data_IF_950596357870
#
_entry.id   IF_950596357870
#
_cell.length_a   1.000
_cell.length_b   1.000
_cell.length_c   1.000
_cell.angle_alpha   90.00
_cell.angle_beta   90.00
_cell.angle_gamma   90.00
#
_symmetry.space_group_name_H-M   'P 1'
#
loop_
_entity.id
_entity.type
_entity.pdbx_description
1 polymer ?
#
# COMPACT_ATOMS: atom_id res chain seq x y z
N UNK A 1 0.42 -11.54 3.87
CA UNK A 1 0.48 -9.34 3.91
C UNK A 1 0.84 -9.26 2.87
N UNK A 2 0.43 -8.77 1.92
CA UNK A 2 0.91 -8.51 0.24
C UNK A 2 0.48 -6.66 0.51
N UNK A 3 1.85 -6.00 -0.50
CA UNK A 3 1.14 -4.69 -1.37
C UNK A 3 0.66 -5.11 -2.63
N UNK A 4 -0.25 -4.65 -3.05
CA UNK A 4 -0.92 -4.52 -4.14
C UNK A 4 -2.37 -4.90 -4.16
N UNK A 5 -3.09 -4.48 -5.53
CA UNK A 5 -4.31 -4.30 -5.49
C UNK A 5 -5.37 -2.99 -5.33
N UNK A 6 -5.67 -2.40 -6.04
CA UNK A 6 -6.77 -1.64 -5.54
C UNK A 6 -8.61 -1.51 -5.25
N UNK A 7 -9.03 -1.17 -4.56
CA UNK A 7 -10.50 -1.36 -4.78
C UNK A 7 -11.24 0.02 -5.38
N UNK A 8 -10.70 0.88 -5.80
CA UNK A 8 -11.21 1.83 -6.79
C UNK A 8 -11.04 2.03 -7.63
N UNK A 9 -9.08 2.64 -7.79
CA UNK A 9 -8.59 3.30 -9.52
C UNK A 9 -7.28 2.18 -8.69
N UNK A 10 -7.11 1.57 -10.45
CA UNK A 10 -5.53 1.30 -10.29
C UNK A 10 -4.71 2.73 -10.89
N UNK A 11 -3.09 2.24 -10.83
CA UNK A 11 -1.89 2.77 -10.76
C UNK A 11 -1.63 2.87 -11.80
N UNK A 12 -1.38 1.64 -12.50
CA UNK A 12 -1.14 0.95 -13.89
C UNK A 12 -1.84 1.16 -14.96
N UNK A 13 -3.35 0.46 -14.46
CA UNK A 13 -4.15 0.94 -16.04
C UNK A 13 -5.76 1.77 -14.72
N UNK A 14 -6.30 1.73 -15.43
CA UNK A 14 -7.50 2.90 -14.51
C UNK A 14 -8.26 1.85 -13.36
N UNK A 15 -8.35 0.45 -13.91
CA UNK A 15 -8.47 -0.48 -12.85
C UNK A 15 -7.66 -1.37 -11.96
N UNK A 16 -6.52 -1.23 -12.15
CA UNK A 16 -5.72 -2.26 -11.96
C UNK A 16 -4.39 -1.72 -11.35
N UNK A 17 -3.64 -2.11 -10.69
CA UNK A 17 -2.44 -1.45 -9.54
C UNK A 17 -1.33 -2.51 -10.28
N UNK A 18 -0.18 -2.15 -10.22
CA UNK A 18 0.84 -2.38 -11.01
C UNK A 18 1.10 -4.19 -10.41
N UNK A 19 1.90 -4.76 -9.10
CA UNK A 19 1.69 -5.64 -9.10
C UNK A 19 0.86 -6.87 -9.19
N UNK A 20 -0.52 -6.36 -9.25
CA UNK A 20 -1.56 -7.64 -9.72
C UNK A 20 -1.33 -7.50 -11.49
N UNK A 21 -1.31 -6.25 -12.09
CA UNK A 21 -1.48 -6.08 -13.11
C UNK A 21 -0.25 -7.32 -13.35
N UNK A 22 0.63 -7.41 -12.82
CA UNK A 22 2.08 -8.33 -13.55
C UNK A 22 1.05 -9.43 -13.57
N UNK A 23 1.30 -9.94 -12.95
CA UNK A 23 0.80 -11.92 -12.96
C UNK A 23 -0.52 -11.32 -12.20
N UNK A 24 -1.85 -11.76 -13.19
CA UNK A 24 -3.16 -11.69 -12.27
C UNK A 24 -3.46 -12.87 -11.68
N UNK A 25 -2.69 -14.11 -12.51
CA UNK A 25 -3.06 -15.53 -12.43
C UNK A 25 -2.41 -15.90 -10.98
N UNK A 26 -1.96 -15.63 -10.72
CA UNK A 26 -0.79 -15.81 -9.32
C UNK A 26 -1.43 -14.87 -8.36
N UNK A 27 -1.79 -13.90 -8.44
CA UNK A 27 -2.66 -12.95 -7.52
C UNK A 27 -4.07 -13.65 -7.06
N UNK A 28 -4.99 -14.11 -8.46
CA UNK A 28 -6.00 -14.97 -7.80
C UNK A 28 -5.76 -16.30 -7.08
N UNK A 29 -4.92 -17.25 -7.38
CA UNK A 29 -4.32 -17.92 -6.61
C UNK A 29 -3.99 -18.04 -5.32
N UNK A 30 -3.16 -16.80 -5.32
CA UNK A 30 -3.39 -16.49 -3.66
C UNK A 30 -4.67 -16.21 -3.07
N UNK A 31 -5.66 -15.31 -3.84
CA UNK A 31 -6.48 -14.93 -2.76
C UNK A 31 -7.43 -15.91 -2.51
N UNK A 32 -7.69 -17.14 -3.80
CA UNK A 32 -8.70 -18.62 -3.70
C UNK A 32 -7.73 -19.60 -2.85
N UNK A 33 -6.08 -19.18 -2.00
CA UNK A 33 -5.67 -20.35 -1.39
C UNK A 33 -5.79 -20.74 -0.10
N UNK A 34 -6.95 -20.14 0.69
CA UNK A 34 -7.48 -20.52 1.68
C UNK A 34 -6.58 -20.01 2.99
N UNK A 35 -4.93 -19.17 2.57
CA UNK A 35 -4.27 -18.59 3.90
C UNK A 35 -4.93 -17.32 3.89
N UNK A 36 -5.10 -16.98 5.23
CA UNK A 36 -5.14 -15.38 5.46
C UNK A 36 -4.75 -14.84 5.10
N UNK A 37 -5.36 -13.96 4.11
CA UNK A 37 -4.86 -12.76 2.85
C UNK A 37 -5.08 -11.46 3.98
N UNK A 38 -3.71 -10.67 4.06
CA UNK A 38 -3.98 -9.12 4.08
C UNK A 38 -3.47 -8.41 3.07
N UNK A 39 -4.25 -7.50 2.58
CA UNK A 39 -3.84 -6.47 1.26
C UNK A 39 -3.91 -5.33 1.54
N UNK A 40 -2.82 -4.54 1.47
CA UNK A 40 -2.23 -3.40 1.58
C UNK A 40 -2.23 -2.70 0.06
N UNK A 41 -3.56 -2.44 -0.47
CA UNK A 41 -3.67 -1.66 -1.78
C UNK A 41 -3.35 -0.37 -1.82
N UNK A 42 -4.09 0.10 -2.81
CA UNK A 42 -3.84 1.28 -3.07
C UNK A 42 -4.84 2.49 -2.14
N UNK A 43 -5.42 2.15 -2.09
CA UNK A 43 -6.79 2.75 -1.23
C UNK A 43 -5.97 3.63 0.33
N UNK A 44 -4.96 2.67 0.46
CA UNK A 44 -4.47 2.65 1.97
C UNK A 44 -2.88 3.42 1.78
N UNK A 45 -2.44 2.82 0.95
CA UNK A 45 -0.85 3.43 0.84
C UNK A 45 -0.90 5.11 -0.23
N UNK A 46 -1.92 5.30 -0.74
CA UNK A 46 -2.13 6.56 -1.21
C UNK A 46 -2.42 8.00 0.20
N UNK A 47 -2.44 7.24 0.84
CA UNK A 47 -2.74 7.88 2.40
C UNK A 47 -1.00 7.98 3.16
N UNK A 48 -0.75 7.06 2.71
CA UNK A 48 0.64 7.22 3.68
C UNK A 48 1.47 7.32 2.91
N UNK A 49 1.64 9.09 3.37
CA UNK A 49 2.36 9.76 2.23
C UNK A 49 3.54 10.18 2.71
N UNK A 50 4.58 10.32 2.78
CA UNK A 50 5.80 10.88 3.53
C UNK A 50 6.15 12.44 2.48
N UNK A 51 5.78 13.52 3.25
CA UNK A 51 6.51 15.19 2.96
C UNK A 51 7.75 15.33 3.00
N UNK A 52 8.09 16.35 2.60
CA UNK A 52 9.34 16.82 2.61
C UNK A 52 9.80 16.84 3.96
N UNK A 53 9.04 17.29 4.90
CA UNK A 53 9.61 17.32 6.42
C UNK A 53 9.97 16.33 7.06
N UNK A 54 9.05 15.13 6.46
CA UNK A 54 9.55 14.17 7.25
C UNK A 54 10.89 13.39 6.29
N UNK A 55 10.50 13.94 5.46
CA UNK A 55 12.48 13.15 4.72
C UNK A 55 13.22 13.90 5.33
N UNK A 56 12.90 15.43 5.86
CA UNK A 56 14.11 15.71 6.47
C UNK A 56 14.45 16.09 8.23
N UNK A 57 13.30 15.17 8.82
CA UNK A 57 13.50 14.59 10.11
C UNK A 57 13.98 13.40 9.94
N UNK A 58 13.86 12.55 9.16
CA UNK A 58 14.47 11.05 8.77
C UNK A 58 16.19 11.07 8.26
N UNK A 59 16.54 12.46 8.15
CA UNK A 59 18.13 12.80 7.50
C UNK A 59 18.64 13.55 8.84
N UNK A 60 17.72 13.79 9.45
CA UNK A 60 18.19 14.42 10.97
C UNK A 60 18.79 13.32 12.01
N UNK A 61 18.12 12.11 12.08
CA UNK A 61 18.69 10.57 12.92
C UNK A 61 19.91 10.40 12.69
N UNK A 62 21.02 11.02 11.60
CA UNK A 62 22.40 11.46 11.41
C UNK A 62 23.07 9.72 11.22
N UNK A 63 22.45 8.95 10.89
CA UNK A 63 23.15 7.39 10.54
C UNK A 63 23.14 6.69 9.22
N UNK A 64 23.93 6.17 8.78
CA UNK A 64 24.55 6.33 7.55
C UNK A 64 22.62 5.03 6.53
N UNK A 65 22.26 4.62 6.65
CA UNK A 65 20.77 3.81 7.01
C UNK A 65 19.37 4.76 6.99
N UNK A 66 19.63 5.84 7.50
CA UNK A 66 18.68 6.88 7.60
C UNK A 66 18.84 7.87 6.65
N UNK A 67 20.03 8.16 6.52
CA UNK A 67 20.59 9.06 5.04
C UNK A 67 20.42 8.44 3.74
N UNK A 68 20.52 6.98 3.47
CA UNK A 68 20.16 6.25 2.55
C UNK A 68 18.65 6.61 2.14
N UNK A 69 17.60 5.70 3.46
CA UNK A 69 15.94 6.32 2.89
C UNK A 69 15.93 7.49 2.52
N UNK A 70 16.42 8.47 3.52
CA UNK A 70 16.49 9.93 3.11
C UNK A 70 16.48 10.39 1.58
N UNK A 71 17.68 10.04 0.59
CA UNK A 71 18.06 9.65 -0.43
C UNK A 71 16.73 9.25 -1.28
N UNK A 72 16.71 7.91 -0.84
CA UNK A 72 15.64 7.62 -1.73
C UNK A 72 14.23 7.75 -1.32
N UNK A 73 13.93 8.46 -0.75
CA UNK A 73 12.91 9.48 -0.64
C UNK A 73 12.49 10.45 -1.39
N UNK A 74 14.01 11.51 -1.91
CA UNK A 74 14.32 12.87 -2.14
C UNK A 74 14.14 12.12 -4.09
N UNK A 75 14.52 11.18 -4.32
CA UNK A 75 14.02 10.82 -5.75
C UNK A 75 12.54 10.42 -5.41
N UNK A 76 11.67 9.61 -5.15
CA UNK A 76 10.46 9.05 -5.17
C UNK A 76 9.54 10.55 -5.41
N UNK A 77 9.85 11.43 -4.70
CA UNK A 77 9.17 12.70 -4.46
C UNK A 77 9.59 13.15 -5.63
N UNK A 78 10.29 13.31 -6.61
CA UNK A 78 10.52 14.03 -7.59
C UNK A 78 9.38 13.43 -8.80
N UNK A 79 9.55 11.99 -8.68
CA UNK A 79 8.90 11.09 -9.76
C UNK A 79 7.29 10.94 -9.61
N UNK A 80 6.78 11.56 -8.22
CA UNK A 80 5.35 11.28 -7.82
C UNK A 80 4.59 12.54 -7.55
N UNK A 81 5.73 13.68 -7.97
CA UNK A 81 5.20 15.00 -8.17
C UNK A 81 3.70 15.35 -9.84
N UNK A 82 3.56 14.12 -9.91
CA UNK A 82 2.98 14.02 -10.98
C UNK A 82 1.47 15.11 -10.94
N UNK A 83 1.02 15.84 -11.04
CA UNK A 83 -0.28 16.61 -10.58
C UNK A 83 -1.35 15.72 -10.21
N UNK A 84 -1.75 14.84 -11.96
CA UNK A 84 -2.84 14.12 -11.90
C UNK A 84 -2.86 13.30 -10.71
N UNK A 85 -2.26 12.91 -9.44
CA UNK A 85 -2.88 12.49 -8.38
C UNK A 85 -2.90 12.94 -7.40
N UNK A 86 -2.60 14.59 -7.39
CA UNK A 86 -2.49 15.52 -6.53
C UNK A 86 -2.56 14.81 -4.86
N UNK A 87 -1.18 14.50 -5.05
CA UNK A 87 -0.63 14.20 -3.61
C UNK A 87 -0.17 15.19 -3.24
N UNK A 88 0.41 15.49 -2.05
CA UNK A 88 1.40 16.51 -0.55
C UNK A 88 2.65 15.58 -0.77
N UNK A 89 2.97 14.87 -0.98
CA UNK A 89 4.15 14.20 -0.84
C UNK A 89 4.28 12.82 -1.33
N UNK A 90 5.14 11.87 -1.17
CA UNK A 90 5.03 10.64 -2.17
C UNK A 90 4.52 9.49 -0.91
N UNK A 91 3.43 8.68 -1.65
CA UNK A 91 2.87 7.55 -1.11
C UNK A 91 4.19 6.03 -1.18
N UNK A 92 4.29 5.46 -0.22
CA UNK A 92 5.42 5.01 1.20
C UNK A 92 4.17 3.35 0.68
N UNK A 93 4.04 2.40 0.05
CA UNK A 93 3.56 1.27 -0.58
C UNK A 93 3.65 0.24 0.36
N UNK A 94 4.86 -0.43 -0.12
CA UNK A 94 5.51 -1.42 0.40
C UNK A 94 5.86 -1.78 1.65
N UNK A 95 6.24 -0.64 2.75
CA UNK A 95 6.54 -0.63 4.10
C UNK A 95 5.14 -0.39 4.48
N UNK A 96 4.12 -0.44 4.27
CA UNK A 96 2.51 -0.42 4.92
C UNK A 96 2.67 -2.20 5.60
N UNK A 97 3.13 -2.58 4.37
CA UNK A 97 3.07 -4.18 4.93
C UNK A 97 3.91 -4.55 6.51
N UNK A 98 4.86 -3.83 6.51
CA UNK A 98 5.67 -4.10 8.27
C UNK A 98 5.20 -2.90 8.65
N UNK A 99 4.75 -1.44 8.67
CA UNK A 99 3.95 -1.12 9.47
C UNK A 99 2.78 -2.24 10.03
N UNK A 100 1.74 -2.86 9.07
CA UNK A 100 0.99 -3.50 9.99
C UNK A 100 1.31 -4.36 10.68
N UNK A 101 2.50 -5.20 10.20
CA UNK A 101 2.99 -6.55 11.03
C UNK A 101 3.25 -5.50 12.88
N UNK A 102 4.02 -4.50 12.78
CA UNK A 102 4.49 -3.95 13.71
C UNK A 102 3.54 -2.88 14.77
N UNK A 103 2.42 -3.05 14.11
CA UNK A 103 1.27 -1.61 14.98
C UNK A 103 -0.19 -1.46 13.68
N UNK A 104 -0.80 -2.42 13.72
CA UNK A 104 -2.00 -2.79 13.24
C UNK A 104 -3.04 -2.03 13.51
N UNK A 105 -2.71 -1.21 14.88
CA UNK A 105 -4.05 -0.41 15.41
C UNK A 105 -3.47 1.01 14.17
N UNK A 106 -2.87 1.30 14.01
CA UNK A 106 -2.23 2.56 12.90
C UNK A 106 -3.89 2.29 11.76
N UNK A 107 -4.45 0.92 11.32
CA UNK A 107 -4.69 1.16 9.98
C UNK A 107 -6.38 0.82 10.35
N UNK A 108 -6.69 1.04 9.30
CA UNK A 108 -8.51 1.06 9.48
C UNK A 108 -8.77 -0.24 8.41
N UNK A 109 -9.12 -1.19 8.65
CA UNK A 109 -9.54 -2.70 7.91
C UNK A 109 -10.97 -2.87 7.66
N UNK A 110 -10.92 -3.67 7.42
CA UNK A 110 -12.02 -4.59 6.88
C UNK A 110 -12.09 -6.01 6.33
N UNK A 111 -12.98 -6.96 6.98
CA UNK A 111 -12.86 -8.05 6.19
C UNK A 111 -13.54 -7.91 5.17
N UNK A 112 -13.30 -8.77 4.11
CA UNK A 112 -14.18 -8.83 2.59
C UNK A 112 -13.56 -10.27 1.72
N UNK A 113 -14.51 -10.14 1.14
CA UNK A 113 -14.53 -11.24 -0.18
C UNK A 113 -13.52 -10.46 -1.47
N UNK A 114 -12.40 -10.82 -1.92
CA UNK A 114 -11.68 -10.12 -2.72
C UNK A 114 -11.26 -11.47 -3.86
N UNK A 115 -11.56 -11.15 -5.49
CA UNK A 115 -11.21 -11.92 -6.70
C UNK A 115 -10.28 -11.45 -7.71
N UNK A 116 -9.33 -12.02 -8.40
CA UNK A 116 -8.36 -10.83 -9.35
C UNK A 116 -8.94 -11.61 -10.36
N UNK A 117 -9.82 -10.49 -11.62
CA UNK A 117 -10.10 -10.92 -12.82
C UNK A 117 -8.71 -11.14 -13.82
N UNK A 118 -9.06 -12.02 -14.27
CA UNK A 118 -7.78 -12.49 -15.27
C UNK A 118 -8.67 -12.69 -16.75
N UNK A 119 -9.76 -12.31 -16.90
CA UNK A 119 -10.14 -12.46 -18.42
C UNK A 119 -11.16 -11.15 -19.07
N UNK A 120 -10.78 -10.26 -18.80
CA UNK A 120 -11.58 -9.03 -19.10
C UNK A 120 -10.80 -8.50 -20.08
N UNK A 121 -11.61 -7.91 -20.89
CA UNK A 121 -10.60 -7.00 -21.75
C UNK A 121 -9.99 -5.24 -21.42
N UNK A 122 -10.43 -5.15 -20.24
CA UNK A 122 -9.97 -3.94 -19.43
C UNK A 122 -9.69 -3.85 -18.08
N UNK A 123 -9.97 -4.63 -17.44
CA UNK A 123 -10.28 -5.33 -16.41
C UNK A 123 -8.93 -6.49 -15.39
N UNK A 124 -8.34 -7.07 -16.72
CA UNK A 124 -7.65 -8.01 -16.35
C UNK A 124 -6.89 -7.26 -14.80
N UNK A 125 -6.48 -8.17 -13.88
CA UNK A 125 -5.54 -7.33 -12.36
C UNK A 125 -6.79 -6.99 -11.10
N UNK A 126 -7.58 -6.34 -11.89
CA UNK A 126 -8.52 -5.83 -11.20
C UNK A 126 -8.79 -6.47 -10.02
N UNK A 127 -8.63 -6.59 -8.41
CA UNK A 127 -8.85 -6.78 -7.75
C UNK A 127 -10.30 -5.87 -7.46
N UNK A 128 -11.13 -7.16 -7.19
CA UNK A 128 -12.68 -7.06 -7.24
C UNK A 128 -12.98 -7.26 -5.55
N UNK A 129 -12.72 -6.26 -5.04
CA UNK A 129 -13.48 -6.32 -3.10
C UNK A 129 -14.97 -5.84 -2.98
N UNK A 130 -15.38 -7.10 -2.40
CA UNK A 130 -17.26 -7.02 -2.65
C UNK A 130 -17.78 -6.12 -1.26
N UNK A 131 -17.39 -4.89 -1.43
CA UNK A 131 -16.85 -3.89 -0.14
C UNK A 131 -18.34 -4.47 0.66
N UNK A 132 -19.60 -4.17 -0.04
CA UNK A 132 -20.95 -3.83 0.32
C UNK A 132 -21.86 -5.35 0.53
N UNK A 133 -20.80 -6.23 0.49
CA UNK A 133 -21.51 -7.78 0.22
C UNK A 133 -22.62 -8.57 -0.33
N UNK A 134 -22.33 -7.68 -1.80
CA UNK A 134 -23.52 -8.27 -2.44
C UNK A 134 -23.50 -9.52 -3.45
N UNK A 135 -22.28 -10.36 -2.98
CA UNK A 135 -22.10 -11.47 -3.88
C UNK A 135 -22.03 -12.39 -3.14
N UNK A 136 -22.91 -12.29 -1.04
CA UNK A 136 -22.84 -13.60 -0.43
C UNK A 136 -21.58 -14.56 -0.34
N UNK A 137 -20.67 -13.93 -1.05
CA UNK A 137 -18.86 -15.03 -0.86
C UNK A 137 -18.65 -14.50 0.34
N UNK A 138 -17.71 -15.83 0.97
CA UNK A 138 -17.33 -15.80 2.05
C UNK A 138 -15.76 -14.47 2.07
N UNK A 139 -15.53 -13.89 3.73
CA UNK A 139 -14.27 -12.87 3.49
C UNK A 139 -13.09 -14.18 3.21
N UNK A 140 -12.42 -13.68 2.06
CA UNK A 140 -10.98 -14.54 2.78
C UNK A 140 -9.55 -13.14 2.83
N UNK A 141 -9.88 -11.86 2.77
CA UNK A 141 -9.19 -11.16 3.03
C UNK A 141 -9.16 -9.41 4.19
N UNK A 142 -8.55 -9.10 5.14
CA UNK A 142 -8.33 -8.28 5.45
C UNK A 142 -7.73 -6.84 4.44
N UNK A 143 -8.86 -6.10 4.17
CA UNK A 143 -8.37 -5.04 3.06
C UNK A 143 -8.27 -3.55 4.13
N UNK A 144 -7.18 -2.92 3.74
CA UNK A 144 -6.27 -2.08 4.60
C UNK A 144 -7.34 -0.80 3.71
N UNK A 145 -8.00 0.09 4.19
CA UNK A 145 -8.40 1.26 4.03
C UNK A 145 -7.98 2.85 4.19
N UNK A 146 -7.14 2.73 5.40
CA UNK A 146 -6.90 4.02 5.79
C UNK A 146 -5.99 3.78 7.00
N UNK A 147 -4.92 4.33 7.17
CA UNK A 147 -3.46 4.70 8.11
C UNK A 147 -3.64 6.00 8.83
N UNK A 148 -3.13 6.04 10.07
CA UNK A 148 -2.51 7.07 10.95
C UNK A 148 -1.17 7.30 10.35
N UNK A 149 -1.12 8.38 9.50
CA UNK A 149 0.05 8.79 8.61
C UNK A 149 0.87 9.35 9.43
N UNK A 150 0.65 10.31 10.58
CA UNK A 150 1.35 10.56 11.41
C UNK A 150 2.04 9.28 12.29
N UNK A 151 1.54 8.79 13.15
CA UNK A 151 1.81 7.06 13.18
C UNK A 151 2.62 6.20 12.80
N UNK A 152 2.82 6.30 11.12
CA UNK A 152 3.19 5.54 10.31
C UNK A 152 5.12 6.25 10.61
N UNK A 153 4.24 7.76 10.01
CA UNK A 153 5.69 8.19 9.92
C UNK A 153 7.04 8.35 11.15
N UNK A 154 6.27 8.48 12.54
CA UNK A 154 6.56 8.43 13.55
C UNK A 154 7.24 7.06 13.75
N UNK A 155 7.18 5.92 13.40
CA UNK A 155 6.84 4.78 13.54
C UNK A 155 8.04 3.91 12.53
N UNK A 156 8.42 4.70 10.98
CA UNK A 156 9.38 4.88 10.73
C UNK A 156 10.86 5.46 11.08
N UNK A 157 10.57 6.97 11.87
CA UNK A 157 11.80 7.39 12.45
C UNK A 157 12.64 6.95 13.76
N UNK A 158 11.25 6.34 14.34
CA UNK A 158 11.73 5.43 15.49
C UNK A 158 12.51 4.13 15.44
N UNK A 159 12.48 3.38 14.35
CA UNK A 159 12.77 2.44 13.30
C UNK A 159 14.47 2.38 12.63
N UNK A 160 14.04 3.88 12.34
CA UNK A 160 15.42 4.15 11.64
C UNK A 160 16.58 4.49 12.42
N UNK A 161 16.32 5.42 14.06
CA UNK A 161 17.47 5.43 15.03
C UNK A 161 17.91 4.11 15.52
N UNK A 162 17.51 3.08 15.08
CA UNK A 162 17.89 1.62 15.73
C UNK A 162 19.09 1.55 14.84
N UNK A 163 19.69 2.17 14.08
CA UNK A 163 20.80 1.91 13.38
C UNK A 163 21.89 3.16 13.55
N UNK A 164 21.46 3.73 15.05
CA UNK A 164 22.87 4.86 15.38
C UNK A 164 23.77 4.53 15.82
#
# INVERSE_FOLDING_TARGET
VIMGGAMVLGNWQPAVEFNIYVDPEAAEIVFQSGIPVVMAGLDVTHKAQIHVEDIERFRRIGNPISTIVAELLDFFLEYHKDEKWGFVGAPLHDPCTIAWLLKPEMFTTVERWVGVETQGKYTQGMTVVDFYNLTGRKPNATVMLDVDRQAFVDLLAERLAFYA
#
